data_IF_361064301435
#
_entry.id   IF_361064301435
#
_cell.length_a   1.000
_cell.length_b   1.000
_cell.length_c   1.000
_cell.angle_alpha   90.00
_cell.angle_beta   90.00
_cell.angle_gamma   90.00
#
_symmetry.space_group_name_H-M   'P 1'
#
loop_
_entity.id
_entity.type
_entity.pdbx_description
1 polymer ?
#
# COMPACT_ATOMS: atom_id res chain seq x y z
N UNK A 1 -10.76 9.88 11.97
CA UNK A 1 -11.36 9.08 10.87
C UNK A 1 -10.95 10.74 9.59
N UNK A 2 -11.68 12.07 10.15
CA UNK A 2 -11.45 12.83 8.66
C UNK A 2 -9.76 12.90 9.19
N UNK A 3 -8.92 12.89 9.56
CA UNK A 3 -7.59 13.43 9.68
C UNK A 3 -6.84 12.44 9.15
N UNK A 4 -6.95 10.58 9.14
CA UNK A 4 -6.19 9.94 8.28
C UNK A 4 -6.08 9.87 6.79
N UNK A 5 -7.80 10.35 6.57
CA UNK A 5 -7.77 10.63 4.99
C UNK A 5 -7.18 12.26 4.43
N UNK A 6 -6.98 12.84 4.77
CA UNK A 6 -6.06 14.04 4.35
C UNK A 6 -4.44 14.04 4.67
N UNK A 7 -3.71 13.21 5.23
CA UNK A 7 -2.36 12.54 5.23
C UNK A 7 -1.92 12.57 3.96
N UNK A 8 -1.03 13.24 3.24
CA UNK A 8 -0.50 13.23 2.24
C UNK A 8 0.15 11.86 1.73
N UNK A 9 0.47 10.96 2.80
CA UNK A 9 0.93 9.89 2.04
C UNK A 9 -0.57 9.02 1.56
N UNK A 10 -1.62 9.02 2.38
CA UNK A 10 -2.69 8.43 1.59
C UNK A 10 -3.35 8.97 0.44
N UNK A 11 -3.07 10.17 -0.05
CA UNK A 11 -3.47 10.80 -1.36
C UNK A 11 -2.06 10.45 -2.47
N UNK A 12 -1.56 10.31 -1.73
CA UNK A 12 -0.02 10.01 -3.13
C UNK A 12 0.14 8.47 -3.38
N UNK A 13 -0.83 7.69 -2.71
CA UNK A 13 -0.65 6.01 -2.75
C UNK A 13 -2.02 5.77 -3.58
N UNK A 14 -3.14 6.28 -3.26
CA UNK A 14 -4.53 6.69 -4.22
C UNK A 14 -3.99 7.22 -5.12
N UNK A 15 -3.52 8.29 -5.56
CA UNK A 15 -3.36 9.08 -6.72
C UNK A 15 -2.25 8.32 -7.64
N UNK A 16 -1.33 7.60 -6.94
CA UNK A 16 -0.58 6.68 -7.94
C UNK A 16 -1.63 5.59 -8.22
N UNK A 17 -2.47 4.63 -7.48
CA UNK A 17 -3.31 4.11 -8.14
C UNK A 17 -3.99 4.15 -9.29
N UNK A 18 -4.81 5.76 -9.02
CA UNK A 18 -6.19 6.07 -9.94
C UNK A 18 -4.89 6.73 -11.48
N UNK A 19 -3.73 7.37 -11.12
CA UNK A 19 -3.04 8.00 -12.72
C UNK A 19 -2.18 6.64 -13.26
N UNK A 20 -1.91 5.80 -12.73
CA UNK A 20 -1.31 4.31 -13.16
C UNK A 20 -2.42 3.42 -14.24
N UNK A 21 -3.59 4.09 -13.74
CA UNK A 21 -5.05 3.27 -14.32
C UNK A 21 -5.12 4.03 -15.48
N UNK A 22 -5.20 5.32 -15.34
CA UNK A 22 -5.50 6.41 -16.77
C UNK A 22 -4.32 6.64 -17.65
N UNK A 23 -3.20 6.64 -17.45
CA UNK A 23 -2.32 7.12 -17.63
C UNK A 23 -0.86 6.10 -18.55
N UNK A 24 -1.12 5.26 -17.58
CA UNK A 24 -0.22 4.40 -17.24
C UNK A 24 1.10 4.24 -16.74
N UNK A 25 1.60 3.62 -15.74
CA UNK A 25 2.67 3.68 -15.01
C UNK A 25 3.99 4.47 -15.16
N UNK A 26 4.21 4.52 -15.99
CA UNK A 26 5.60 5.18 -16.40
C UNK A 26 5.10 6.65 -16.65
N UNK A 27 3.96 7.39 -16.69
CA UNK A 27 3.37 8.82 -16.84
C UNK A 27 3.50 8.84 -15.03
N UNK A 28 2.45 8.72 -14.55
CA UNK A 28 2.61 8.66 -13.31
C UNK A 28 3.23 8.91 -12.48
N UNK A 29 5.09 8.05 -12.77
CA UNK A 29 6.41 7.86 -11.54
C UNK A 29 6.68 9.78 -12.51
N UNK A 30 6.75 9.78 -13.33
CA UNK A 30 7.14 10.83 -13.70
C UNK A 30 5.91 12.15 -13.22
N UNK A 31 4.97 11.98 -13.15
CA UNK A 31 4.22 13.29 -12.78
C UNK A 31 4.12 13.08 -11.28
N UNK A 32 4.50 12.21 -10.68
CA UNK A 32 4.69 11.98 -9.13
C UNK A 32 6.03 11.89 -8.85
N UNK A 33 7.11 12.39 -9.62
CA UNK A 33 8.03 12.68 -9.05
C UNK A 33 9.14 10.94 -8.53
N UNK A 34 8.80 10.32 -9.10
CA UNK A 34 9.31 9.09 -8.04
C UNK A 34 9.91 8.61 -8.43
N UNK A 35 10.82 7.37 -8.56
CA UNK A 35 12.00 6.47 -9.10
C UNK A 35 10.40 5.20 -9.63
N UNK A 36 10.85 4.66 -11.13
CA UNK A 36 10.18 3.34 -11.62
C UNK A 36 10.03 2.32 -10.38
N UNK A 37 11.09 2.38 -9.78
CA UNK A 37 11.16 0.56 -8.82
C UNK A 37 10.24 1.12 -7.89
N UNK A 38 9.66 2.72 -7.38
CA UNK A 38 8.90 3.08 -6.29
C UNK A 38 7.53 2.41 -6.72
N UNK A 39 7.37 3.01 -7.98
CA UNK A 39 6.02 3.49 -8.83
C UNK A 39 5.48 1.61 -8.86
N UNK A 40 6.18 0.75 -9.34
CA UNK A 40 5.60 -0.54 -9.37
C UNK A 40 5.45 -1.11 -8.24
N UNK A 41 6.20 -0.71 -7.33
CA UNK A 41 6.14 -1.66 -5.79
C UNK A 41 4.61 -0.79 -5.16
N UNK A 42 5.08 0.20 -5.19
CA UNK A 42 3.31 0.77 -4.86
C UNK A 42 2.14 0.24 -4.95
N UNK A 43 1.87 0.56 -6.33
CA UNK A 43 0.83 0.16 -7.63
C UNK A 43 0.65 -1.48 -7.04
N UNK A 44 1.68 -2.67 -6.80
CA UNK A 44 1.36 -3.72 -6.20
C UNK A 44 1.23 -4.23 -4.96
N UNK A 45 1.09 -2.78 -4.10
CA UNK A 45 1.06 -2.86 -2.49
C UNK A 45 0.07 -3.97 -2.27
N UNK A 46 -0.25 -4.69 -1.53
CA UNK A 46 -1.58 -5.35 -0.98
C UNK A 46 -2.23 -4.31 -0.36
N UNK A 47 -3.67 -4.58 -0.03
CA UNK A 47 -4.46 -3.52 0.49
C UNK A 47 -3.94 -3.20 2.25
N UNK A 48 -3.53 -4.57 2.36
CA UNK A 48 -3.30 -4.89 3.90
C UNK A 48 -2.10 -4.10 4.56
N UNK A 49 -1.24 -3.74 3.30
CA UNK A 49 -0.16 -3.37 4.22
C UNK A 49 -0.22 -1.71 3.38
N UNK A 50 -0.76 -1.28 2.84
CA UNK A 50 -1.03 0.47 2.33
C UNK A 50 -1.12 1.10 3.53
N UNK A 51 -1.91 0.53 5.00
CA UNK A 51 -1.86 2.19 5.80
C UNK A 51 -0.28 1.74 6.49
N UNK A 52 0.00 0.63 7.03
CA UNK A 52 1.58 0.66 7.36
C UNK A 52 2.73 1.29 6.40
N UNK A 53 2.61 1.22 5.28
CA UNK A 53 3.04 1.95 4.43
C UNK A 53 3.05 3.40 4.40
N UNK A 54 1.94 4.20 4.46
CA UNK A 54 1.38 5.19 4.22
C UNK A 54 2.15 5.95 5.99
N UNK A 55 2.06 5.28 6.64
CA UNK A 55 2.65 5.59 8.00
C UNK A 55 4.38 5.26 8.26
N UNK A 56 4.93 4.99 7.12
CA UNK A 56 6.43 4.91 7.01
C UNK A 56 6.75 6.18 6.40
N UNK A 57 6.03 6.71 5.17
CA UNK A 57 5.83 7.69 4.28
C UNK A 57 5.86 8.98 5.44
N UNK A 58 4.69 9.05 5.93
CA UNK A 58 4.61 9.94 6.95
C UNK A 58 5.40 10.45 8.37
N UNK A 59 6.45 9.29 8.67
CA UNK A 59 6.69 9.27 9.44
C UNK A 59 8.32 9.95 9.26
N UNK A 60 8.47 10.04 8.13
CA UNK A 60 9.82 10.20 7.48
C UNK A 60 9.43 11.75 6.49
N UNK A 61 8.06 12.37 6.70
CA UNK A 61 7.81 13.58 5.62
C UNK A 61 8.55 13.68 4.24
N UNK A 62 8.37 12.07 3.91
CA UNK A 62 9.00 11.97 2.57
C UNK A 62 7.91 12.52 1.41
N UNK A 63 6.30 12.76 1.99
CA UNK A 63 5.36 13.45 1.11
C UNK A 63 4.53 14.65 1.66
N UNK A 64 4.17 15.57 1.04
CA UNK A 64 3.87 16.53 1.75
C UNK A 64 3.23 17.34 0.57
N UNK A 65 1.61 18.01 0.78
CA UNK A 65 0.87 18.88 0.01
C UNK A 65 1.85 20.30 0.28
N UNK A 66 2.11 20.78 -0.90
CA UNK A 66 2.55 21.75 -1.12
C UNK A 66 1.74 22.95 -1.44
N UNK A 67 1.52 23.89 -0.48
CA UNK A 67 0.30 25.04 -1.20
C UNK A 67 1.04 26.02 -1.55
N UNK A 68 1.02 26.93 -2.87
CA UNK A 68 1.16 28.03 -2.90
C UNK A 68 0.27 29.26 -2.52
N UNK A 69 0.56 29.49 -1.47
CA UNK A 69 -0.77 29.86 -0.57
C UNK A 69 -0.45 31.87 -1.59
N UNK A 70 0.36 32.36 -2.15
CA UNK A 70 0.29 33.41 -2.44
C UNK A 70 -0.45 33.41 -3.98
N UNK A 71 -0.29 32.52 -4.55
CA UNK A 71 -1.05 32.60 -5.57
C UNK A 71 -2.58 32.06 -5.97
N UNK A 72 -2.46 31.48 -4.74
CA UNK A 72 -3.91 31.19 -4.19
C UNK A 72 -4.79 32.15 -3.86
N UNK A 73 -4.18 33.34 -3.16
CA UNK A 73 -4.78 34.50 -2.71
C UNK A 73 -5.10 35.34 -3.87
N UNK A 74 -3.66 35.43 -4.81
CA UNK A 74 -3.86 36.25 -5.96
C UNK A 74 -5.53 35.64 -6.81
N UNK A 75 -5.51 34.28 -6.88
CA UNK A 75 -6.43 33.87 -7.75
C UNK A 75 -8.21 34.13 -7.04
N UNK A 76 -8.16 34.35 -6.00
CA UNK A 76 -9.44 34.29 -4.74
C UNK A 76 -9.40 35.60 -5.02
N UNK A 77 -8.59 37.04 -5.02
CA UNK A 77 -9.00 38.21 -5.06
C UNK A 77 -9.53 38.66 -6.58
N UNK A 78 -8.62 38.26 -7.67
CA UNK A 78 -8.88 38.25 -9.06
C UNK A 78 -10.41 37.91 -9.11
N UNK A 79 -10.63 36.62 -8.83
CA UNK A 79 -12.38 35.81 -9.15
C UNK A 79 -13.25 36.70 -7.83
N UNK A 80 -13.16 37.15 -6.86
CA UNK A 80 -13.65 38.11 -5.76
C UNK A 80 -14.45 39.17 -6.63
N UNK A 81 -12.75 40.07 -7.31
CA UNK A 81 -13.27 41.22 -8.16
C UNK A 81 -13.02 41.02 -9.71
N UNK A 82 -14.17 40.05 -10.45
CA UNK A 82 -14.04 39.87 -12.02
C UNK A 82 -15.46 40.58 -12.32
N UNK A 83 -15.74 41.39 -13.53
CA UNK A 83 -16.66 41.90 -14.10
C UNK A 83 -17.26 40.77 -14.68
N UNK A 84 -18.52 41.03 -14.71
CA UNK A 84 -19.41 39.44 -15.60
C UNK A 84 -19.05 39.14 -17.05
N UNK A 85 -17.99 40.46 -17.40
CA UNK A 85 -17.31 39.89 -19.02
C UNK A 85 -16.46 39.19 -19.30
N UNK A 86 -15.63 39.51 -17.83
CA UNK A 86 -14.47 38.93 -17.39
C UNK A 86 -14.97 37.76 -16.80
N UNK A 87 -15.62 37.38 -15.90
CA UNK A 87 -16.05 35.93 -15.64
C UNK A 87 -16.48 35.29 -16.40
N UNK A 88 -17.51 35.68 -17.47
CA UNK A 88 -17.79 34.81 -18.92
C UNK A 88 -16.90 33.96 -19.73
N UNK A 89 -15.82 34.84 -20.13
CA UNK A 89 -14.36 34.69 -20.95
C UNK A 89 -13.72 33.94 -19.91
N UNK A 90 -13.38 33.74 -18.73
CA UNK A 90 -12.65 32.88 -17.66
C UNK A 90 -13.45 31.61 -17.72
N UNK A 91 -14.19 31.57 -17.66
CA UNK A 91 -15.04 30.69 -17.28
C UNK A 91 -15.24 29.51 -19.25
N UNK A 92 -15.10 29.98 -20.02
CA UNK A 92 -15.48 29.29 -21.18
C UNK A 92 -13.56 29.18 -21.80
N UNK A 93 -12.44 29.85 -21.33
CA UNK A 93 -11.10 29.59 -21.27
C UNK A 93 -10.67 28.25 -20.29
N UNK A 94 -11.03 28.16 -19.01
CA UNK A 94 -10.74 27.73 -18.07
C UNK A 94 -11.62 26.29 -18.60
N UNK A 95 -12.68 26.09 -19.32
CA UNK A 95 -13.40 24.95 -19.33
C UNK A 95 -12.69 24.15 -21.02
N UNK A 96 -12.07 25.18 -21.76
CA UNK A 96 -11.50 24.11 -22.58
C UNK A 96 -10.05 23.95 -22.21
N UNK A 97 -9.48 24.45 -21.43
CA UNK A 97 -8.45 24.14 -20.74
C UNK A 97 -8.49 22.82 -20.04
N UNK A 98 -9.45 22.46 -19.28
CA UNK A 98 -9.87 21.39 -18.72
C UNK A 98 -10.03 19.96 -19.06
N UNK A 99 -10.79 20.66 -20.68
CA UNK A 99 -11.30 19.21 -21.65
C UNK A 99 -10.07 19.44 -22.17
N UNK A 100 -8.67 20.06 -22.12
CA UNK A 100 -7.72 19.15 -22.71
C UNK A 100 -6.35 18.78 -21.99
N UNK A 101 -6.52 18.58 -20.93
CA UNK A 101 -6.16 17.69 -19.66
C UNK A 101 -6.25 16.47 -19.66
N UNK A 102 -5.48 15.58 -19.63
CA UNK A 102 -5.71 13.96 -19.34
C UNK A 102 -6.47 13.79 -17.82
N UNK A 103 -7.70 13.03 -18.12
CA UNK A 103 -8.83 12.63 -17.26
C UNK A 103 -8.20 12.31 -15.93
N UNK A 104 -6.85 11.63 -15.63
CA UNK A 104 -6.39 11.02 -14.32
C UNK A 104 -6.00 12.09 -13.30
N UNK A 105 -5.29 13.23 -14.45
CA UNK A 105 -4.61 14.27 -14.17
C UNK A 105 -5.52 15.32 -13.61
N UNK A 106 -6.30 15.61 -14.16
CA UNK A 106 -7.81 16.44 -13.80
C UNK A 106 -8.66 15.75 -12.48
N UNK A 107 -8.68 14.70 -12.73
CA UNK A 107 -9.21 13.74 -10.91
C UNK A 107 -7.91 14.16 -9.96
N UNK A 108 -6.91 13.88 -10.06
CA UNK A 108 -5.78 13.84 -9.26
C UNK A 108 -5.78 15.28 -8.65
N UNK A 109 -5.77 16.14 -9.59
CA UNK A 109 -5.51 17.73 -9.20
C UNK A 109 -7.26 18.26 -8.40
N UNK A 110 -7.93 17.85 -9.19
CA UNK A 110 -9.59 18.38 -8.05
C UNK A 110 -9.09 17.48 -6.81
N UNK A 111 -9.03 16.19 -6.86
CA UNK A 111 -8.86 15.46 -5.87
C UNK A 111 -8.02 16.54 -4.40
N UNK A 112 -6.70 16.98 -4.90
CA UNK A 112 -6.29 18.02 -4.00
C UNK A 112 -6.82 18.99 -3.49
N UNK A 113 -7.33 19.86 -4.37
CA UNK A 113 -8.65 20.99 -4.35
C UNK A 113 -9.09 20.49 -3.53
N UNK A 114 -10.16 19.98 -4.09
CA UNK A 114 -11.52 19.57 -2.61
C UNK A 114 -10.91 18.96 -1.37
N UNK A 115 -9.75 18.55 -1.06
CA UNK A 115 -9.49 18.32 -0.09
C UNK A 115 -8.80 19.81 0.65
N UNK A 116 -8.02 20.43 0.24
CA UNK A 116 -7.77 21.82 0.47
C UNK A 116 -9.05 22.46 0.91
N UNK A 117 -9.98 22.86 0.36
CA UNK A 117 -11.31 23.27 0.06
C UNK A 117 -11.97 22.82 1.61
N UNK A 118 -11.99 21.45 1.73
CA UNK A 118 -12.60 21.10 3.05
C UNK A 118 -12.13 21.41 4.61
N UNK A 119 -10.47 21.61 4.00
CA UNK A 119 -9.70 21.97 5.45
C UNK A 119 -9.69 23.68 5.24
N UNK A 120 -9.58 23.99 4.65
CA UNK A 120 -10.15 25.90 4.52
C UNK A 120 -10.92 26.11 5.70
N UNK A 121 -12.68 24.90 4.80
CA UNK A 121 -13.39 25.04 5.44
C UNK A 121 -13.49 25.17 6.91
N UNK A 122 -13.18 23.58 7.54
CA UNK A 122 -13.10 23.33 8.41
C UNK A 122 -12.18 24.24 9.72
N UNK A 123 -11.21 24.71 8.91
CA UNK A 123 -10.57 25.69 9.90
C UNK A 123 -11.31 27.22 10.24
N UNK A 124 -12.03 27.78 9.22
CA UNK A 124 -13.00 28.82 8.99
C UNK A 124 -13.74 28.75 10.20
N UNK A 125 -14.22 27.60 9.89
CA UNK A 125 -15.31 27.07 11.70
C UNK A 125 -14.76 26.99 12.63
N UNK A 126 -14.01 26.56 13.18
CA UNK A 126 -13.23 26.23 14.31
C UNK A 126 -12.73 27.83 14.33
N UNK A 127 -12.14 28.79 13.40
CA UNK A 127 -11.73 29.62 13.90
C UNK A 127 -13.08 30.80 14.31
N UNK A 128 -14.14 30.44 13.99
CA UNK A 128 -15.28 31.50 13.95
C UNK A 128 -16.08 30.82 15.54
N UNK A 129 -15.82 29.64 15.67
CA UNK A 129 -16.32 29.00 17.39
C UNK A 129 -15.36 29.07 18.35
N UNK A 130 -13.99 28.94 18.32
CA UNK A 130 -12.77 28.84 18.94
C UNK A 130 -11.76 29.81 18.71
N UNK A 131 -12.21 31.47 18.51
CA UNK A 131 -10.87 32.27 18.19
C UNK A 131 -9.56 32.32 18.75
N UNK A 132 -9.46 31.99 20.25
CA UNK A 132 -8.56 31.76 20.61
C UNK A 132 -7.68 30.63 20.52
N UNK A 133 -8.09 29.18 19.97
CA UNK A 133 -7.46 28.44 19.45
C UNK A 133 -6.68 28.47 18.12
N UNK A 134 -7.12 29.64 17.38
CA UNK A 134 -7.16 30.27 15.88
C UNK A 134 -5.29 30.20 15.51
N UNK A 135 -4.27 30.60 16.55
CA UNK A 135 -3.03 30.71 16.03
C UNK A 135 -2.14 29.60 15.73
N UNK A 136 -2.94 28.67 15.64
CA UNK A 136 -2.47 27.14 15.36
C UNK A 136 -2.55 26.96 13.60
N UNK A 137 -3.57 27.60 12.72
CA UNK A 137 -4.13 27.55 11.74
C UNK A 137 -2.78 28.07 10.83
N UNK A 138 -2.18 27.18 9.76
CA UNK A 138 -1.00 27.39 8.86
C UNK A 138 -1.75 28.15 7.50
N UNK A 139 -3.34 28.45 7.85
CA UNK A 139 -3.85 29.67 6.27
C UNK A 139 -3.38 30.99 6.60
N UNK A 140 -3.10 31.46 5.50
CA UNK A 140 -2.78 33.32 6.03
C UNK A 140 -4.51 33.64 6.22
N UNK A 141 -4.07 34.69 7.35
CA UNK A 141 -5.62 35.25 7.17
C UNK A 141 -6.22 36.18 6.44
N UNK A 142 -5.77 35.97 5.59
CA UNK A 142 -5.91 37.48 3.87
C UNK A 142 -6.72 35.46 2.83
N UNK A 143 -6.32 34.98 2.86
CA UNK A 143 -7.05 33.76 2.71
C UNK A 143 -8.65 33.91 2.77
N UNK A 144 -8.91 33.63 4.76
CA UNK A 144 -9.95 33.51 5.11
C UNK A 144 -11.13 34.90 4.57
N UNK A 145 -10.48 36.09 4.59
CA UNK A 145 -11.25 37.02 4.30
C UNK A 145 -11.85 36.94 3.14
N UNK A 146 -10.92 37.07 1.93
CA UNK A 146 -10.86 37.33 0.68
C UNK A 146 -12.31 35.74 0.29
N UNK A 147 -12.13 34.71 1.09
CA UNK A 147 -13.22 33.53 1.15
C UNK A 147 -14.32 33.83 1.39
N UNK A 148 -14.20 34.65 2.47
CA UNK A 148 -15.58 34.87 3.55
C UNK A 148 -16.25 36.05 2.46
N UNK A 149 -15.38 36.73 1.62
CA UNK A 149 -15.96 37.69 0.74
C UNK A 149 -16.61 37.34 -0.87
N UNK A 150 -16.29 35.79 -0.88
CA UNK A 150 -15.78 35.12 -2.07
C UNK A 150 -17.68 34.96 -2.69
N UNK A 151 -18.48 35.25 -3.60
CA UNK A 151 -19.84 35.37 -4.09
C UNK A 151 -19.82 33.57 -4.59
N UNK A 152 -20.83 32.70 -3.97
CA UNK A 152 -20.92 31.48 -4.26
C UNK A 152 -20.88 31.26 -5.57
N UNK A 153 -21.74 32.06 -6.47
CA UNK A 153 -21.85 31.91 -8.03
C UNK A 153 -20.69 31.74 -8.18
N UNK A 154 -19.06 32.18 -7.90
CA UNK A 154 -17.81 32.86 -8.29
C UNK A 154 -16.94 31.25 -8.07
N UNK A 155 -17.36 30.78 -6.88
CA UNK A 155 -16.77 29.68 -6.54
C UNK A 155 -15.78 28.35 -7.01
N UNK A 156 -16.71 28.47 -8.57
CA UNK A 156 -16.78 26.69 -8.82
C UNK A 156 -15.63 27.15 -9.95
N UNK A 157 -15.83 28.59 -10.51
CA UNK A 157 -14.21 29.19 -11.28
C UNK A 157 -13.23 29.38 -10.76
N UNK A 158 -13.55 29.55 -9.27
CA UNK A 158 -11.86 29.65 -8.59
C UNK A 158 -11.15 28.37 -8.24
N UNK A 159 -12.16 27.56 -8.31
CA UNK A 159 -11.83 25.93 -7.95
C UNK A 159 -10.95 25.59 -9.24
N UNK A 160 -11.84 25.93 -10.65
CA UNK A 160 -11.07 25.58 -11.75
C UNK A 160 -9.58 26.35 -12.00
N UNK A 161 -9.43 27.63 -11.38
CA UNK A 161 -8.14 28.46 -11.59
C UNK A 161 -7.19 27.42 -10.77
N UNK A 162 -7.41 27.40 -9.55
CA UNK A 162 -6.46 26.17 -8.71
C UNK A 162 -5.96 24.97 -9.11
N UNK A 163 -7.09 24.28 -10.27
CA UNK A 163 -6.77 23.02 -10.52
C UNK A 163 -5.53 23.24 -12.13
N UNK A 164 -6.04 24.25 -12.42
CA UNK A 164 -5.39 25.16 -13.89
C UNK A 164 -4.19 25.28 -13.47
N UNK A 165 -4.08 26.14 -12.57
CA UNK A 165 -2.96 26.87 -12.20
C UNK A 165 -1.76 25.70 -10.84
N UNK A 166 -2.57 24.47 -10.68
CA UNK A 166 -1.83 23.64 -9.98
C UNK A 166 -0.84 24.34 -8.89
N UNK A 167 -2.13 24.96 -8.10
CA UNK A 167 -1.20 25.80 -6.89
C UNK A 167 -1.28 24.61 -5.85
N UNK A 168 -1.98 23.84 -5.51
CA UNK A 168 -1.99 22.84 -4.67
C UNK A 168 -1.29 21.44 -5.03
N UNK A 169 -0.25 20.99 -4.90
CA UNK A 169 0.39 20.18 -5.12
C UNK A 169 0.75 18.55 -4.51
N UNK A 170 1.20 18.02 -4.73
CA UNK A 170 1.80 16.56 -4.13
C UNK A 170 3.54 16.94 -4.21
N UNK A 171 4.50 16.89 -3.37
CA UNK A 171 5.68 16.84 -3.45
C UNK A 171 6.11 15.96 -2.79
N UNK A 172 7.29 14.89 -3.70
CA UNK A 172 7.39 13.66 -2.75
C UNK A 172 8.50 13.73 -2.86
N UNK A 173 9.60 13.54 -2.02
CA UNK A 173 11.11 13.16 -1.88
C UNK A 173 11.12 11.62 -2.37
N UNK A 174 12.19 11.91 -3.61
CA UNK A 174 12.02 10.67 -4.11
C UNK A 174 13.20 9.70 -3.77
N UNK A 175 14.14 10.34 -3.12
CA UNK A 175 14.96 9.18 -2.25
C UNK A 175 14.87 8.93 -1.50
N UNK A 176 13.83 9.58 -0.24
CA UNK A 176 13.39 8.81 1.06
C UNK A 176 12.49 7.25 0.62
N UNK A 177 11.75 8.41 -0.71
CA UNK A 177 10.93 6.92 -0.79
C UNK A 177 11.50 5.85 -1.08
N UNK A 178 12.65 5.87 -1.94
CA UNK A 178 13.31 5.20 -2.08
C UNK A 178 13.91 4.03 -1.10
N UNK A 179 14.47 4.93 -0.13
CA UNK A 179 14.58 4.49 1.04
C UNK A 179 13.67 3.67 1.83
N UNK A 180 12.76 3.81 2.29
CA UNK A 180 11.07 3.32 3.03
C UNK A 180 11.11 2.56 2.09
N UNK A 181 11.19 1.65 0.70
CA UNK A 181 10.59 1.16 -0.29
C UNK A 181 11.99 0.00 -0.17
N UNK A 182 13.18 0.60 -0.15
CA UNK A 182 14.48 -0.60 0.34
C UNK A 182 14.08 -1.41 1.76
N UNK A 183 13.46 -0.48 2.72
CA UNK A 183 13.24 -1.21 4.05
C UNK A 183 11.56 -2.19 4.08
N UNK A 184 10.77 -1.54 3.96
CA UNK A 184 9.52 -1.91 3.61
C UNK A 184 9.36 -3.02 2.67
N UNK A 185 9.74 -3.44 1.35
CA UNK A 185 10.02 -4.82 0.02
C UNK A 185 10.09 -5.72 1.05
N UNK A 186 11.33 -5.80 1.49
CA UNK A 186 11.36 -7.30 2.56
C UNK A 186 10.74 -8.04 3.21
N UNK A 187 9.77 -6.71 4.26
CA UNK A 187 9.27 -7.24 5.10
C UNK A 187 7.69 -7.69 4.89
N UNK A 188 6.83 -6.93 3.08
CA UNK A 188 5.63 -7.67 2.79
C UNK A 188 5.99 -8.71 1.99
N UNK A 189 6.82 -8.84 0.89
CA UNK A 189 7.81 -10.35 0.58
C UNK A 189 7.78 -10.91 1.60
N UNK A 190 8.54 -10.54 2.52
CA UNK A 190 7.84 -12.34 3.87
C UNK A 190 6.68 -12.61 4.46
N UNK A 191 6.14 -11.56 4.63
CA UNK A 191 4.74 -11.23 4.62
C UNK A 191 3.70 -12.34 3.54
N UNK A 192 4.08 -11.74 1.93
CA UNK A 192 3.42 -12.69 1.63
C UNK A 192 3.50 -14.31 1.48
N UNK A 193 5.17 -14.47 1.65
CA UNK A 193 5.41 -15.47 1.92
C UNK A 193 4.68 -16.71 2.97
N UNK A 194 4.78 -16.49 4.33
CA UNK A 194 3.91 -16.59 5.38
C UNK A 194 3.09 -16.86 5.09
N UNK A 195 1.80 -15.83 4.22
CA UNK A 195 0.49 -16.20 4.28
C UNK A 195 0.26 -17.35 2.83
N UNK A 196 1.38 -17.42 2.01
CA UNK A 196 1.14 -18.72 1.15
C UNK A 196 1.73 -19.85 2.21
N UNK A 197 2.35 -20.04 2.91
CA UNK A 197 2.76 -21.16 3.96
C UNK A 197 1.22 -21.66 4.74
N UNK A 198 0.88 -20.52 5.18
CA UNK A 198 -0.74 -20.50 5.61
C UNK A 198 -1.74 -21.18 5.25
N UNK A 199 -1.98 -20.56 3.80
CA UNK A 199 -3.39 -20.42 2.91
C UNK A 199 -3.00 -22.39 2.69
N UNK A 200 -1.14 -22.86 2.40
CA UNK A 200 -0.92 -24.27 2.61
C UNK A 200 -1.40 -24.96 3.71
N UNK A 201 -1.60 -24.68 4.86
CA UNK A 201 -2.02 -25.39 5.76
C UNK A 201 -0.79 -25.70 6.79
N UNK A 202 0.49 -24.95 6.40
CA UNK A 202 1.64 -25.26 7.17
C UNK A 202 1.26 -24.27 8.74
N UNK A 203 2.13 -25.45 9.33
CA UNK A 203 2.29 -24.67 11.09
C UNK A 203 3.22 -23.53 11.42
N UNK A 204 2.76 -23.22 12.64
CA UNK A 204 4.01 -22.53 12.95
C UNK A 204 5.39 -22.72 13.44
N UNK A 205 5.69 -24.12 13.59
CA UNK A 205 6.59 -24.63 13.58
C UNK A 205 7.76 -24.77 12.74
N UNK A 206 7.06 -25.16 11.06
CA UNK A 206 7.51 -25.09 9.90
C UNK A 206 7.85 -24.30 9.28
N UNK A 207 6.64 -23.10 9.75
CA UNK A 207 7.27 -21.95 8.81
C UNK A 207 8.63 -21.28 9.77
N UNK A 208 8.58 -21.48 11.10
CA UNK A 208 9.81 -20.79 11.71
C UNK A 208 11.31 -21.40 11.23
N UNK A 209 11.06 -23.04 11.42
CA UNK A 209 12.05 -24.21 10.49
C UNK A 209 12.63 -23.55 8.86
N UNK A 210 11.69 -23.56 8.31
CA UNK A 210 11.76 -23.69 6.84
C UNK A 210 11.59 -22.67 5.83
N UNK A 211 10.78 -21.34 6.77
CA UNK A 211 10.68 -20.54 5.72
C UNK A 211 11.96 -19.33 5.43
N UNK A 212 12.63 -19.88 6.32
CA UNK A 212 14.28 -19.16 5.51
C UNK A 212 14.39 -17.15 6.47
N UNK A 213 13.05 -17.12 7.29
CA UNK A 213 12.91 -15.40 7.62
C UNK A 213 13.60 -15.47 9.02
N UNK A 214 13.97 -14.26 9.13
CA UNK A 214 14.56 -14.48 10.55
C UNK A 214 14.10 -13.52 11.75
N UNK A 215 12.56 -13.18 11.12
CA UNK A 215 12.05 -13.44 12.00
C UNK A 215 10.16 -13.10 11.23
N UNK A 216 9.70 -14.61 12.44
CA UNK A 216 8.17 -14.44 12.30
C UNK A 216 7.15 -13.84 12.83
N UNK A 217 6.23 -13.20 12.24
CA UNK A 217 5.32 -12.29 12.83
C UNK A 217 4.14 -13.67 13.44
N UNK A 218 4.31 -13.77 14.83
CA UNK A 218 3.39 -14.72 15.48
C UNK A 218 2.16 -14.55 15.47
N UNK A 219 1.86 -12.61 15.54
CA UNK A 219 0.72 -12.35 15.32
C UNK A 219 -0.23 -12.61 14.28
N UNK A 220 0.35 -11.67 13.52
CA UNK A 220 0.40 -12.22 11.88
C UNK A 220 0.45 -13.91 11.46
N UNK A 221 0.67 -14.25 12.19
CA UNK A 221 0.57 -15.97 11.57
C UNK A 221 -0.88 -16.49 11.99
N UNK A 222 -0.85 -16.19 13.57
CA UNK A 222 -2.79 -16.34 14.14
C UNK A 222 -3.45 -15.75 13.32
N UNK A 223 -3.66 -14.56 12.72
CA UNK A 223 -4.60 -13.82 12.66
C UNK A 223 -4.76 -14.46 11.01
N UNK A 224 -3.35 -14.99 10.39
CA UNK A 224 -3.92 -15.69 8.77
C UNK A 224 -4.45 -16.81 9.04
N UNK A 225 -4.04 -17.42 9.88
CA UNK A 225 -4.44 -18.97 10.12
C UNK A 225 -6.32 -19.08 10.36
N UNK A 226 -6.64 -18.07 11.33
CA UNK A 226 -7.98 -18.11 11.67
C UNK A 226 -8.65 -17.58 10.34
N UNK A 227 -8.04 -16.80 9.54
CA UNK A 227 -8.77 -16.92 8.03
C UNK A 227 -8.92 -18.00 7.37
N UNK A 228 -8.31 -19.05 7.06
CA UNK A 228 -8.14 -20.47 6.09
C UNK A 228 -8.81 -21.22 7.30
N UNK A 229 -8.48 -21.26 8.45
CA UNK A 229 -8.85 -22.62 8.90
C UNK A 229 -10.45 -22.86 8.71
N UNK A 230 -11.15 -22.56 8.21
CA UNK A 230 -12.61 -22.51 8.22
C UNK A 230 -12.45 -23.02 6.62
N UNK A 231 -11.66 -23.22 5.95
CA UNK A 231 -11.55 -23.31 4.79
C UNK A 231 -10.95 -25.02 4.34
N UNK A 232 -10.39 -25.67 5.34
CA UNK A 232 -9.72 -26.36 5.45
C UNK A 232 -10.90 -27.73 5.49
N UNK A 233 -10.57 -28.56 4.86
CA UNK A 233 -11.47 -29.76 4.57
C UNK A 233 -10.62 -30.95 5.09
N UNK A 234 -11.91 -32.18 5.74
CA UNK A 234 -11.30 -33.49 6.57
C UNK A 234 -10.21 -33.73 5.59
N UNK A 235 -8.94 -34.28 5.32
CA UNK A 235 -8.14 -35.35 4.70
C UNK A 235 -7.89 -36.90 5.00
N UNK A 236 -8.17 -37.32 3.86
CA UNK A 236 -7.83 -39.06 3.39
C UNK A 236 -6.34 -38.93 3.39
N UNK A 237 -5.17 -39.67 4.24
CA UNK A 237 -4.20 -39.81 4.34
C UNK A 237 -3.61 -41.01 3.56
N UNK A 238 -2.78 -41.22 3.38
CA UNK A 238 -2.33 -42.16 2.07
C UNK A 238 -0.72 -42.20 2.57
N UNK A 239 -0.21 -42.59 3.57
CA UNK A 239 1.45 -42.42 3.77
C UNK A 239 2.76 -42.99 3.11
N UNK A 240 1.66 -43.96 2.77
CA UNK A 240 3.04 -44.45 1.47
C UNK A 240 3.03 -44.04 -0.24
N UNK A 241 1.68 -43.23 -0.17
CA UNK A 241 1.52 -42.88 -1.89
C UNK A 241 2.36 -41.32 -1.06
N UNK A 242 2.37 -40.70 0.23
CA UNK A 242 2.61 -39.12 0.14
C UNK A 242 4.02 -39.24 0.96
N UNK A 243 4.79 -40.23 0.95
CA UNK A 243 6.34 -40.92 1.41
C UNK A 243 6.83 -41.33 0.03
N UNK A 244 6.09 -42.26 -0.65
CA UNK A 244 7.03 -42.08 -1.71
C UNK A 244 7.39 -41.23 -3.11
N UNK A 245 6.69 -39.91 -2.88
CA UNK A 245 6.75 -38.85 -3.64
C UNK A 245 7.43 -37.85 -2.88
N UNK A 246 7.35 -38.07 -1.53
CA UNK A 246 8.48 -37.53 -1.05
C UNK A 246 10.02 -37.60 -1.15
N UNK A 247 10.63 -39.02 -1.57
CA UNK A 247 11.21 -39.63 -1.81
C UNK A 247 11.53 -39.26 -3.36
N UNK A 248 10.93 -39.44 -3.84
CA UNK A 248 11.46 -38.92 -5.33
C UNK A 248 11.76 -37.49 -5.33
N UNK A 249 10.88 -36.14 -4.71
CA UNK A 249 11.56 -34.74 -4.70
C UNK A 249 12.66 -34.49 -3.95
N UNK A 250 12.98 -35.51 -2.99
CA UNK A 250 14.36 -35.23 -2.20
C UNK A 250 15.41 -36.08 -3.03
N UNK A 251 14.89 -36.59 -3.94
CA UNK A 251 16.49 -37.11 -4.73
C UNK A 251 16.64 -35.91 -6.46
N UNK A 252 15.26 -35.53 -6.69
CA UNK A 252 15.89 -34.30 -7.25
C UNK A 252 16.48 -32.74 -6.83
N UNK A 253 17.05 -32.97 -5.31
CA UNK A 253 17.73 -32.13 -4.78
C UNK A 253 17.09 -30.84 -4.61
N UNK A 254 15.81 -30.98 -4.28
CA UNK A 254 14.65 -29.69 -4.28
C UNK A 254 15.29 -29.24 -2.57
N UNK A 255 15.20 -28.06 -2.53
CA UNK A 255 14.83 -26.85 -1.01
C UNK A 255 13.53 -28.12 -0.20
N UNK A 256 13.69 -28.33 0.91
CA UNK A 256 12.36 -28.97 1.60
C UNK A 256 11.04 -28.58 1.76
N UNK A 257 11.44 -26.91 1.47
CA UNK A 257 10.48 -25.68 1.59
C UNK A 257 9.65 -25.97 -0.08
N UNK A 258 9.76 -26.72 -0.97
CA UNK A 258 9.82 -26.77 -2.28
C UNK A 258 9.21 -28.33 -2.63
N UNK A 259 10.06 -28.80 -1.63
CA UNK A 259 9.29 -29.60 -1.75
C UNK A 259 7.58 -29.93 -0.98
N UNK A 260 7.50 -29.80 0.27
CA UNK A 260 6.26 -29.85 0.79
C UNK A 260 5.30 -28.89 0.14
N UNK A 261 6.00 -28.08 -0.18
CA UNK A 261 4.74 -27.02 -1.39
C UNK A 261 4.40 -27.79 -2.65
N UNK A 262 5.30 -28.81 -3.34
CA UNK A 262 5.19 -29.47 -4.50
C UNK A 262 4.56 -30.76 -4.17
N UNK A 263 4.09 -31.21 -2.99
CA UNK A 263 3.69 -32.23 -2.32
C UNK A 263 2.15 -31.95 -2.27
N UNK A 264 2.00 -30.36 -1.67
CA UNK A 264 0.50 -29.90 -1.29
C UNK A 264 -0.32 -29.70 -2.77
N UNK A 265 0.41 -28.87 -3.48
CA UNK A 265 0.01 -28.96 -5.19
C UNK A 265 -0.59 -30.14 -5.77
N UNK A 266 0.55 -31.25 -5.68
CA UNK A 266 0.28 -32.46 -5.96
C UNK A 266 -0.98 -33.27 -5.50
N UNK A 267 -0.80 -33.16 -4.26
CA UNK A 267 -2.02 -34.71 -3.13
C UNK A 267 -2.91 -33.52 -2.71
N UNK A 268 -3.52 -31.95 -2.76
CA UNK A 268 -3.89 -31.54 -2.61
C UNK A 268 -3.99 -31.20 -0.51
N UNK A 269 -3.26 -32.05 -0.16
CA UNK A 269 -3.11 -32.09 1.52
C UNK A 269 -2.45 -31.17 1.94
N UNK A 270 -2.98 -30.47 3.37
CA UNK A 270 -1.92 -29.66 4.16
C UNK A 270 -0.51 -29.70 4.34
N UNK A 271 0.37 -28.86 4.53
CA UNK A 271 1.54 -29.20 4.62
C UNK A 271 1.83 -29.80 6.29
N UNK A 272 1.37 -29.57 7.64
CA UNK A 272 1.47 -30.02 8.31
C UNK A 272 0.62 -31.18 8.61
N UNK A 273 -0.41 -31.70 7.59
CA UNK A 273 -0.67 -33.08 7.48
C UNK A 273 0.66 -34.11 7.01
N UNK A 274 1.05 -33.50 5.57
CA UNK A 274 2.21 -33.90 5.07
C UNK A 274 3.25 -34.18 6.19
N UNK A 275 3.62 -33.11 6.39
CA UNK A 275 4.94 -33.20 7.58
C UNK A 275 4.40 -33.71 8.42
N UNK A 276 3.32 -34.54 9.06
CA UNK A 276 3.39 -35.22 10.15
C UNK A 276 3.24 -36.70 9.32
N UNK A 277 2.78 -36.75 8.78
CA UNK A 277 2.59 -38.37 7.87
C UNK A 277 3.99 -38.79 7.67
N UNK A 278 4.88 -37.86 7.39
CA UNK A 278 6.38 -37.86 6.21
C UNK A 278 6.98 -38.53 7.85
N UNK A 279 6.96 -37.43 8.60
CA UNK A 279 8.23 -37.79 9.93
C UNK A 279 7.66 -38.75 11.15
N UNK A 280 6.50 -39.11 10.88
CA UNK A 280 5.96 -40.57 11.56
C UNK A 280 6.22 -41.92 10.56
N UNK A 281 6.23 -41.19 9.14
CA UNK A 281 6.87 -42.85 8.76
C UNK A 281 8.65 -43.08 8.31
N UNK A 282 8.97 -41.90 8.55
CA UNK A 282 10.71 -41.68 9.32
C UNK A 282 11.15 -42.74 10.13
N UNK A 283 10.32 -42.31 11.41
CA UNK A 283 10.14 -42.81 12.59
C UNK A 283 10.19 -44.35 12.48
N UNK A 284 8.86 -45.11 11.53
CA UNK A 284 8.95 -46.08 11.75
C UNK A 284 9.83 -46.60 10.86
N UNK A 285 10.77 -46.05 9.57
CA UNK A 285 11.34 -46.58 8.60
C UNK A 285 12.37 -47.01 9.39
N UNK A 286 13.45 -46.05 10.47
CA UNK A 286 14.26 -45.72 10.97
C UNK A 286 14.56 -46.17 12.68
N UNK A 287 13.51 -46.65 12.89
CA UNK A 287 13.05 -47.09 14.53
C UNK A 287 14.29 -48.12 14.89
N UNK A 288 14.87 -48.75 14.30
CA UNK A 288 16.32 -49.12 15.02
C UNK A 288 17.63 -48.73 15.03
N UNK A 289 17.43 -46.98 15.04
CA UNK A 289 19.38 -46.71 14.96
C UNK A 289 18.76 -45.24 15.14
N UNK A 290 18.49 -45.08 16.34
CA UNK A 290 18.41 -43.38 17.14
C UNK A 290 19.87 -42.65 16.62
N UNK A 291 20.70 -43.26 16.23
CA UNK A 291 21.71 -42.59 16.09
C UNK A 291 22.19 -41.88 14.87
N UNK A 292 21.36 -42.94 13.77
CA UNK A 292 21.67 -43.41 12.02
C UNK A 292 20.35 -42.18 11.83
N UNK A 293 18.84 -41.92 12.46
CA UNK A 293 18.17 -41.11 11.91
C UNK A 293 18.21 -39.52 12.24
N UNK A 294 18.88 -39.36 13.33
CA UNK A 294 19.29 -37.67 13.49
C UNK A 294 20.61 -37.66 12.43
N UNK A 295 21.06 -38.77 11.75
CA UNK A 295 22.17 -38.08 10.91
C UNK A 295 21.50 -38.68 9.36
N UNK A 296 20.98 -39.31 9.00
CA UNK A 296 20.47 -39.39 7.68
C UNK A 296 19.24 -38.32 7.55
N UNK A 297 18.10 -38.29 8.87
CA UNK A 297 17.22 -37.03 8.48
C UNK A 297 18.20 -35.56 8.27
N UNK A 298 19.01 -35.75 9.30
CA UNK A 298 20.51 -34.56 9.05
C UNK A 298 21.42 -34.26 7.74
N UNK A 299 21.27 -35.54 7.21
CA UNK A 299 22.01 -35.82 5.56
C UNK A 299 20.78 -35.69 4.45
N UNK A 300 19.26 -35.73 4.83
CA UNK A 300 18.56 -35.50 3.68
C UNK A 300 17.86 -34.31 3.77
N UNK A 301 18.16 -33.36 5.37
CA UNK A 301 17.82 -32.11 5.61
C UNK A 301 18.69 -31.34 5.40
N UNK A 302 20.39 -31.27 5.42
CA UNK A 302 21.44 -30.57 5.55
C UNK A 302 22.46 -30.77 3.90
N UNK A 303 21.91 -31.88 3.43
CA UNK A 303 23.01 -31.67 1.98
C UNK A 303 22.03 -30.59 1.07
N UNK A 304 22.64 -29.18 1.17
CA UNK A 304 22.17 -28.27 0.85
C UNK A 304 24.21 -27.44 0.02
#
# INVERSE_FOLDING_TARGET
MIEEHCKASFVFVQGLSELALDLGIDHTIQFLGISRKAGLFINNLPFTEIEAFCREVDNRDSVCIDINYDEVIQLAELTANFTFGQYEKLKQSTAGWINSMPIGEFNFRKSLVDKFFVYITNEMYVAEINPEQVSTAQIPSKLFIILQDLPSTRISLFLRLLIQRNTIRLVTNREEINRIIANFRPRVEGRKRILSLVKAGASLSFIEKYAQEKYVDRKYFYQCRRCYQNTWQPEEINSTIIFSAFEQLMQEKRDILDVYMTLHKKLGLRIETLWDSIQETLLHKYEHDDYFLQQEVGHLINKT
#
